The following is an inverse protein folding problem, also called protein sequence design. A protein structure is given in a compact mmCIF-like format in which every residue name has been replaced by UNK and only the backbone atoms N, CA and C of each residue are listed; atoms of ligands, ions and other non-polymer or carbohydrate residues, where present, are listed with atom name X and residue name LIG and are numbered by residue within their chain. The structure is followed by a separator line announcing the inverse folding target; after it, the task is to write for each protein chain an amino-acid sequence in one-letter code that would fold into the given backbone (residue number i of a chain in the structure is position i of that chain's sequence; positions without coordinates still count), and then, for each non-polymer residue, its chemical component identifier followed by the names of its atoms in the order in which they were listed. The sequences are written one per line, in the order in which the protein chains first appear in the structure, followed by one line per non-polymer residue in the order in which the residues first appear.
data_IF_613834207006
#
_entry.id   IF_613834207006
#
_cell.length_a   1.000
_cell.length_b   1.000
_cell.length_c   1.000
_cell.angle_alpha   90.00
_cell.angle_beta   90.00
_cell.angle_gamma   90.00
#
_symmetry.space_group_name_H-M   'P 1'
#
loop_
_entity.id
_entity.type
_entity.pdbx_description
1 polymer ?
#
# COMPACT_ATOMS: atom_id res chain seq x y z
N UNK A 1 -11.47 11.56 -13.90
CA UNK A 1 -12.15 10.88 -15.19
C UNK A 1 -11.68 9.10 -14.96
N UNK A 2 -12.19 8.37 -14.72
CA UNK A 2 -11.92 7.13 -15.04
C UNK A 2 -11.53 6.25 -16.53
N UNK A 3 -10.32 5.87 -16.21
CA UNK A 3 -9.63 5.33 -17.57
C UNK A 3 -9.39 3.63 -17.59
N UNK A 4 -10.53 3.04 -18.37
CA UNK A 4 -10.97 1.65 -18.93
C UNK A 4 -9.52 1.22 -19.72
N UNK A 5 -9.30 0.13 -19.62
CA UNK A 5 -7.96 -0.15 -20.22
C UNK A 5 -8.41 -1.58 -20.58
N UNK A 6 -8.97 -2.05 -21.67
CA UNK A 6 -9.33 -3.01 -22.45
C UNK A 6 -8.56 -3.47 -23.78
N UNK A 7 -7.95 -2.39 -24.35
CA UNK A 7 -7.25 -2.90 -25.50
C UNK A 7 -5.92 -3.58 -25.27
N UNK A 8 -5.30 -3.64 -26.29
CA UNK A 8 -4.02 -4.11 -26.42
C UNK A 8 -3.54 -2.67 -26.02
N UNK A 9 -1.90 -3.24 -24.93
CA UNK A 9 -1.28 -2.00 -24.75
C UNK A 9 -0.08 -1.28 -26.26
N UNK A 10 -0.38 -0.20 -26.69
CA UNK A 10 0.58 0.00 -27.72
C UNK A 10 1.83 0.11 -27.71
N UNK A 11 2.26 -0.49 -28.71
CA UNK A 11 3.46 -0.85 -28.99
C UNK A 11 4.70 1.05 -28.96
N UNK A 12 5.86 0.68 -28.65
CA UNK A 12 6.29 1.64 -28.51
C UNK A 12 6.32 3.04 -27.42
N UNK A 13 6.19 1.72 -26.17
CA UNK A 13 5.33 3.18 -25.08
C UNK A 13 6.65 3.78 -24.77
N UNK A 14 6.87 4.72 -23.89
CA UNK A 14 7.51 5.66 -22.79
C UNK A 14 8.06 5.00 -22.00
N UNK A 15 7.47 3.92 -21.62
CA UNK A 15 7.53 3.20 -20.24
C UNK A 15 8.76 1.73 -20.31
N UNK A 16 8.91 1.48 -21.50
CA UNK A 16 9.63 0.28 -22.18
C UNK A 16 11.02 0.17 -21.13
N UNK A 17 11.77 0.77 -20.73
CA UNK A 17 12.37 0.33 -19.52
C UNK A 17 12.02 0.66 -18.40
N UNK A 18 10.71 0.45 -18.14
CA UNK A 18 10.56 0.23 -17.36
C UNK A 18 10.22 -1.56 -16.86
N UNK A 19 9.34 -1.62 -18.56
CA UNK A 19 9.23 -3.48 -18.55
C UNK A 19 10.33 -4.17 -18.85
N UNK A 20 11.32 -3.40 -19.42
CA UNK A 20 12.47 -4.16 -19.37
C UNK A 20 12.98 -4.89 -18.38
N UNK A 21 12.77 -4.37 -16.88
CA UNK A 21 13.03 -4.60 -15.52
C UNK A 21 12.65 -6.16 -15.28
N UNK A 22 11.62 -6.61 -16.02
CA UNK A 22 11.12 -8.36 -15.84
C UNK A 22 11.70 -8.80 -17.24
N UNK A 23 12.53 -10.37 -16.76
CA UNK A 23 13.05 -11.08 -17.38
C UNK A 23 11.93 -11.69 -18.55
N UNK A 24 10.68 -11.58 -18.44
CA UNK A 24 10.12 -12.46 -19.44
C UNK A 24 8.64 -11.15 -20.21
N UNK A 25 7.97 -11.07 -21.45
CA UNK A 25 6.99 -10.54 -21.72
C UNK A 25 6.00 -10.08 -20.43
N UNK A 26 5.45 -8.64 -20.28
CA UNK A 26 4.44 -8.38 -19.53
C UNK A 26 2.97 -8.75 -20.70
N UNK A 27 1.86 -9.17 -19.55
CA UNK A 27 0.97 -8.82 -20.38
C UNK A 27 -0.01 -7.19 -20.70
N UNK A 28 -0.92 -7.02 -21.21
CA UNK A 28 -1.19 -5.35 -21.43
C UNK A 28 -1.88 -4.86 -20.54
N UNK A 29 -2.09 -5.70 -19.24
CA UNK A 29 -3.02 -5.07 -17.75
C UNK A 29 -1.83 -4.90 -16.90
N UNK A 30 -0.79 -5.45 -16.94
CA UNK A 30 0.67 -5.21 -15.98
C UNK A 30 1.53 -3.79 -16.47
N UNK A 31 1.21 -3.55 -18.29
CA UNK A 31 2.12 -2.87 -18.86
C UNK A 31 1.25 -1.58 -18.44
N UNK A 32 -0.17 -1.46 -18.61
CA UNK A 32 -1.03 -0.08 -18.03
C UNK A 32 -0.83 0.11 -16.83
N UNK A 33 -0.88 -1.17 -15.51
CA UNK A 33 -1.01 -1.08 -14.38
C UNK A 33 0.49 -0.38 -13.96
N UNK A 34 1.80 -0.78 -15.11
CA UNK A 34 2.97 0.28 -14.29
C UNK A 34 2.61 1.29 -14.72
N UNK A 35 2.41 1.57 -16.00
CA UNK A 35 2.17 3.04 -16.30
C UNK A 35 1.60 3.68 -15.50
N UNK A 36 0.66 3.74 -14.69
CA UNK A 36 -0.42 4.38 -13.88
C UNK A 36 0.19 4.44 -12.68
N UNK A 37 1.66 3.36 -11.91
CA UNK A 37 2.09 3.73 -11.02
C UNK A 37 3.02 4.36 -11.02
N UNK A 38 3.73 4.96 -12.47
CA UNK A 38 4.51 5.93 -12.78
C UNK A 38 4.33 7.13 -12.77
N UNK A 39 2.85 7.16 -13.57
CA UNK A 39 2.27 8.43 -13.37
C UNK A 39 1.96 9.05 -12.34
N UNK A 40 1.85 8.48 -11.35
CA UNK A 40 1.42 8.69 -10.11
C UNK A 40 -0.20 8.73 -9.98
N UNK A 41 -1.06 7.81 -10.73
CA UNK A 41 -2.21 7.65 -10.79
C UNK A 41 -2.37 6.59 -10.20
N UNK A 42 -3.99 6.56 -9.58
CA UNK A 42 -4.10 5.18 -8.74
C UNK A 42 -4.70 4.56 -9.62
N UNK A 43 -4.70 2.63 -9.00
CA UNK A 43 -4.75 2.08 -10.34
C UNK A 43 -5.89 1.11 -10.26
N UNK A 44 -6.77 0.49 -10.27
CA UNK A 44 -7.31 -1.32 -9.82
C UNK A 44 -6.86 -1.89 -10.78
N UNK A 45 -6.38 -3.23 -10.79
CA UNK A 45 -6.07 -4.70 -11.59
C UNK A 45 -7.33 -5.35 -11.07
N UNK A 46 -7.77 -5.97 -12.17
CA UNK A 46 -9.14 -6.99 -12.00
C UNK A 46 -8.45 -7.85 -12.83
N UNK A 47 -7.86 -9.18 -12.44
CA UNK A 47 -7.02 -10.36 -13.17
C UNK A 47 -8.02 -11.48 -12.34
N UNK A 48 -7.76 -12.54 -12.92
CA UNK A 48 -8.21 -13.77 -12.74
C UNK A 48 -6.71 -14.63 -11.41
N UNK A 49 -7.44 -15.28 -10.58
CA UNK A 49 -6.15 -16.00 -9.97
C UNK A 49 -4.89 -16.62 -10.93
N UNK A 50 -3.70 -16.59 -10.70
CA UNK A 50 -2.88 -16.82 -11.69
C UNK A 50 -2.37 -16.06 -12.52
N UNK A 51 -2.68 -15.42 -12.84
CA UNK A 51 -2.63 -14.03 -13.95
C UNK A 51 -1.74 -12.82 -13.68
N UNK A 52 -1.09 -13.84 -12.58
CA UNK A 52 0.71 -12.51 -12.77
C UNK A 52 -0.25 -11.00 -11.68
N UNK A 53 -1.23 -10.82 -11.40
CA UNK A 53 -1.34 -9.19 -11.10
C UNK A 53 -1.26 -9.20 -9.57
N UNK A 54 -0.15 -9.53 -8.86
CA UNK A 54 0.82 -8.93 -7.92
C UNK A 54 2.18 -8.28 -8.46
N UNK A 55 2.23 -8.83 -10.00
CA UNK A 55 3.85 -8.18 -10.76
C UNK A 55 3.56 -6.62 -10.38
N UNK A 56 2.51 -5.70 -11.06
CA UNK A 56 2.16 -3.92 -10.26
C UNK A 56 2.40 -4.17 -8.93
N UNK A 57 2.21 -4.39 -7.94
CA UNK A 57 2.27 -4.12 -6.78
C UNK A 57 4.23 -4.75 -6.15
N UNK A 58 4.04 -5.29 -6.85
CA UNK A 58 6.09 -5.85 -7.10
C UNK A 58 6.32 -4.86 -7.62
N UNK A 59 6.39 -4.12 -8.66
CA UNK A 59 6.71 -3.31 -9.41
C UNK A 59 6.91 -1.72 -8.26
N UNK A 60 5.41 -1.62 -7.99
CA UNK A 60 5.76 -0.44 -6.99
C UNK A 60 6.00 -0.26 -5.90
N UNK A 61 6.54 -1.37 -5.15
CA UNK A 61 7.49 -1.78 -4.00
C UNK A 61 8.55 -1.13 -4.36
N UNK A 62 9.24 -1.94 -5.53
CA UNK A 62 10.50 -1.50 -6.41
C UNK A 62 11.10 0.28 -6.49
N UNK A 63 9.95 0.60 -7.24
CA UNK A 63 9.92 1.70 -7.95
C UNK A 63 9.77 2.88 -6.65
N UNK A 64 9.29 2.38 -5.28
CA UNK A 64 9.21 3.75 -4.59
C UNK A 64 10.46 3.49 -3.61
N UNK A 65 10.44 2.47 -2.92
CA UNK A 65 11.44 1.87 -2.33
C UNK A 65 12.95 2.54 -3.15
N UNK A 66 13.28 2.26 -4.50
CA UNK A 66 14.41 3.02 -4.84
C UNK A 66 14.33 4.53 -4.85
N UNK A 67 13.33 5.21 -4.75
CA UNK A 67 13.35 6.60 -4.71
C UNK A 67 13.30 6.61 -3.01
N UNK A 68 13.51 6.13 -1.71
CA UNK A 68 13.49 6.19 -0.89
C UNK A 68 12.21 6.38 -0.45
N UNK A 69 11.09 5.83 -0.54
CA UNK A 69 9.77 6.18 0.06
C UNK A 69 9.53 5.33 0.12
N UNK A 70 8.43 4.87 1.79
CA UNK A 70 7.70 3.86 1.92
C UNK A 70 6.29 2.88 1.41
N UNK A 71 6.33 1.78 1.45
CA UNK A 71 5.27 1.47 0.83
C UNK A 71 4.48 0.66 2.16
N UNK A 72 3.28 0.90 2.17
CA UNK A 72 2.59 -0.45 2.69
C UNK A 72 1.63 -1.41 2.00
N UNK A 73 1.56 -3.00 2.31
CA UNK A 73 0.79 -3.96 1.62
C UNK A 73 0.16 -4.25 2.34
N UNK A 74 -1.41 -4.36 2.17
CA UNK A 74 -2.26 -5.15 3.10
C UNK A 74 -2.88 -5.83 2.46
N UNK A 75 -3.95 -6.68 3.03
CA UNK A 75 -4.25 -7.85 2.80
C UNK A 75 -5.59 -8.57 3.94
N UNK A 76 -6.80 -8.69 3.29
CA UNK A 76 -7.90 -9.29 3.98
C UNK A 76 -7.51 -9.84 5.15
N UNK A 77 -6.40 -10.97 5.16
CA UNK A 77 -6.57 -11.59 6.51
C UNK A 77 -5.14 -12.65 6.67
N UNK A 78 -4.62 -12.17 8.18
CA UNK A 78 -3.41 -12.69 8.75
C UNK A 78 -2.36 -13.81 7.98
N UNK A 79 -3.21 -14.85 8.02
CA UNK A 79 -2.49 -16.35 6.62
C UNK A 79 -2.01 -15.35 5.95
N UNK A 80 -2.65 -14.61 4.51
CA UNK A 80 -2.09 -13.82 3.31
C UNK A 80 -1.07 -12.73 3.38
N UNK A 81 -1.02 -12.00 4.83
CA UNK A 81 0.20 -10.77 5.32
C UNK A 81 1.17 -11.75 5.57
N UNK A 82 1.63 -12.86 6.40
CA UNK A 82 2.34 -13.83 6.70
C UNK A 82 3.20 -14.19 5.67
N UNK A 83 2.03 -15.38 4.67
CA UNK A 83 2.59 -15.52 3.50
C UNK A 83 3.37 -14.86 2.71
N UNK A 84 2.98 -13.27 2.27
CA UNK A 84 3.45 -12.56 1.48
C UNK A 84 4.27 -12.07 1.60
N UNK A 85 4.46 -11.45 3.24
CA UNK A 85 5.93 -11.11 3.75
C UNK A 85 7.15 -12.25 3.61
N UNK A 86 6.87 -13.65 3.96
CA UNK A 86 8.04 -14.37 3.92
C UNK A 86 8.37 -14.45 2.22
N UNK A 87 7.59 -14.82 1.01
CA UNK A 87 7.71 -14.79 -0.10
C UNK A 87 8.52 -13.38 -0.70
N UNK A 88 7.83 -12.41 0.05
CA UNK A 88 8.90 -11.19 -0.65
C UNK A 88 10.19 -11.21 0.14
N UNK A 89 10.46 -11.23 1.25
CA UNK A 89 11.74 -11.28 1.95
C UNK A 89 12.71 -12.34 1.06
N UNK A 90 12.03 -13.21 0.40
CA UNK A 90 12.98 -14.31 0.07
C UNK A 90 13.19 -13.91 -1.52
N UNK A 91 12.45 -12.81 -2.02
CA UNK A 91 12.18 -12.78 -3.38
C UNK A 91 13.40 -11.12 -3.71
N UNK A 92 13.47 -10.16 -2.83
CA UNK A 92 13.96 -9.19 -2.82
C UNK A 92 14.91 -8.95 -1.51
N UNK A 93 15.55 -10.15 -1.60
CA UNK A 93 16.59 -9.47 0.12
C UNK A 93 17.38 -8.05 0.24
N UNK A 94 17.20 -7.47 -0.47
CA UNK A 94 17.87 -5.90 -0.75
C UNK A 94 16.64 -4.69 -0.11
N UNK A 95 15.86 -5.72 0.28
CA UNK A 95 14.26 -4.42 0.37
C UNK A 95 14.09 -5.35 2.26
N UNK A 96 14.07 -4.02 2.99
CA UNK A 96 13.68 -4.07 4.34
C UNK A 96 11.84 -4.87 4.54
N UNK A 97 11.57 -5.50 4.69
CA UNK A 97 10.18 -5.90 4.99
C UNK A 97 10.01 -5.56 6.45
N UNK A 98 9.02 -5.03 7.15
CA UNK A 98 7.57 -5.31 8.29
C UNK A 98 7.08 -6.18 8.22
N UNK A 99 6.52 -6.96 9.64
CA UNK A 99 4.88 -7.63 9.54
C UNK A 99 4.42 -6.94 10.27
N UNK A 100 2.69 -6.54 10.22
CA UNK A 100 2.10 -6.02 11.52
C UNK A 100 1.00 -6.71 11.27
N UNK A 101 0.77 -7.59 12.05
CA UNK A 101 -0.67 -8.58 12.38
C UNK A 101 -1.13 -8.52 13.82
N UNK A 102 -2.05 -8.73 14.51
CA UNK A 102 -2.53 -9.17 15.76
C UNK A 102 -2.00 -9.86 16.40
N UNK A 103 -1.13 -10.27 16.06
CA UNK A 103 -0.24 -10.87 16.73
C UNK A 103 1.21 -10.83 16.54
N UNK A 104 1.45 -10.55 16.11
CA UNK A 104 3.29 -10.25 15.01
C UNK A 104 3.56 -8.66 15.02
N UNK A 105 4.47 -8.35 15.29
CA UNK A 105 5.13 -6.79 15.05
C UNK A 105 6.65 -6.77 14.94
N UNK A 106 6.79 -6.89 13.76
CA UNK A 106 8.24 -6.99 13.08
C UNK A 106 8.97 -5.95 12.71
N UNK A 107 9.81 -5.09 12.57
CA UNK A 107 10.69 -4.80 11.73
C UNK A 107 9.81 -3.16 11.12
N UNK A 108 9.49 -2.29 12.31
CA UNK A 108 8.46 -1.47 12.25
C UNK A 108 9.35 0.02 11.18
N UNK A 109 10.13 -0.03 11.34
CA UNK A 109 11.09 0.97 10.29
C UNK A 109 11.38 0.05 8.56
N UNK A 110 10.78 -0.59 8.52
CA UNK A 110 11.14 -0.92 7.42
C UNK A 110 10.53 -0.24 6.19
N UNK A 111 11.32 -0.32 4.92
CA UNK A 111 10.46 -0.16 3.94
C UNK A 111 9.42 -0.16 3.32
N UNK A 112 9.23 -1.25 3.44
CA UNK A 112 7.58 -2.30 3.13
C UNK A 112 6.87 -2.74 4.54
N UNK A 113 5.98 -2.41 4.45
CA UNK A 113 5.37 -2.41 5.92
C UNK A 113 3.97 -3.58 5.26
N UNK A 114 4.21 -4.48 5.84
CA UNK A 114 3.00 -5.68 5.44
C UNK A 114 2.20 -6.20 6.41
N UNK A 115 0.58 -5.93 6.32
CA UNK A 115 -0.49 -5.35 7.52
C UNK A 115 -1.82 -6.16 6.90
N UNK A 116 -2.65 -6.53 8.15
CA UNK A 116 -4.16 -6.57 7.45
C UNK A 116 -4.75 -5.11 7.31
N UNK A 117 -5.35 -5.05 6.80
CA UNK A 117 -6.63 -3.98 6.35
C UNK A 117 -6.91 -2.68 7.55
N UNK A 118 -7.12 -4.26 8.27
CA UNK A 118 -7.75 -3.26 9.64
C UNK A 118 -6.97 -2.67 10.76
N UNK A 119 -5.44 -3.07 10.41
CA UNK A 119 -4.40 -2.28 11.05
C UNK A 119 -4.05 -1.53 10.88
N UNK A 120 -4.23 -0.93 9.23
CA UNK A 120 -3.83 0.23 8.58
C UNK A 120 -4.96 0.82 8.97
N UNK A 121 -6.02 0.98 8.88
CA UNK A 121 -7.46 1.38 9.17
C UNK A 121 -7.64 2.30 10.88
N UNK A 122 -7.02 1.01 11.55
CA UNK A 122 -7.01 1.90 13.22
C UNK A 122 -5.69 2.91 13.32
N UNK A 123 -4.41 2.59 12.36
CA UNK A 123 -3.47 3.52 12.46
C UNK A 123 -3.85 4.74 11.62
N UNK A 124 -4.50 4.80 11.01
CA UNK A 124 -4.74 5.97 9.60
C UNK A 124 -5.64 7.39 10.62
N UNK A 125 -6.66 6.01 11.64
CA UNK A 125 -8.10 7.07 12.44
C UNK A 125 -7.15 7.77 13.65
N UNK A 126 -6.04 7.38 14.59
CA UNK A 126 -4.88 7.65 15.65
C UNK A 126 -4.56 8.55 14.66
N UNK A 127 -3.45 8.79 13.78
CA UNK A 127 -3.00 9.72 12.69
C UNK A 127 -3.52 10.78 12.62
N UNK A 128 -5.26 10.60 12.13
CA UNK A 128 -6.26 11.87 12.02
C UNK A 128 -6.80 12.52 13.32
N UNK A 129 -7.12 11.47 14.05
CA UNK A 129 -7.24 12.58 15.35
C UNK A 129 -6.29 13.23 16.29
N UNK A 130 -4.75 12.54 15.87
CA UNK A 130 -3.86 13.51 16.23
C UNK A 130 -3.91 14.87 15.52
N UNK A 131 -3.73 14.65 14.39
CA UNK A 131 -3.75 15.81 13.87
C UNK A 131 -5.03 17.12 13.75
N UNK A 132 -6.21 16.14 14.08
CA UNK A 132 -7.34 17.74 14.23
C UNK A 132 -6.91 17.87 16.20
N UNK A 133 -6.32 17.19 16.52
CA UNK A 133 -5.99 17.54 18.24
C UNK A 133 -4.85 19.08 18.63
N UNK A 134 -4.07 18.40 17.28
CA UNK A 134 -2.84 19.50 17.15
C UNK A 134 -3.45 21.17 16.29
N UNK A 135 -4.61 20.87 15.48
CA UNK A 135 -5.03 22.30 15.21
C UNK A 135 -5.87 22.75 15.70
N UNK A 136 -6.54 22.23 16.42
CA UNK A 136 -7.15 23.25 17.94
C UNK A 136 -6.22 23.29 19.11
N UNK A 137 -5.26 22.83 19.50
CA UNK A 137 -4.26 22.99 20.24
C UNK A 137 -3.47 24.21 19.52
N UNK A 138 -3.00 24.61 18.56
CA UNK A 138 -2.51 25.67 18.01
C UNK A 138 -3.24 27.25 18.45
N UNK A 139 -4.72 26.69 19.26
CA UNK A 139 -5.19 27.80 19.67
C UNK A 139 -5.04 28.21 21.06
N UNK A 140 -4.83 27.10 21.81
CA UNK A 140 -4.74 27.29 23.13
C UNK A 140 -3.82 26.88 23.77
N UNK A 141 -2.86 27.09 23.95
CA UNK A 141 -1.29 27.15 24.38
C UNK A 141 -2.12 26.47 26.32
N UNK A 142 -2.22 25.37 26.43
CA UNK A 142 -2.21 24.92 27.76
C UNK A 142 -2.68 22.99 27.87
N UNK A 143 -1.62 22.26 27.66
CA UNK A 143 -2.10 20.85 28.23
C UNK A 143 -1.21 19.87 27.75
N UNK A 144 -0.01 19.66 28.68
CA UNK A 144 0.56 18.51 28.50
C UNK A 144 0.00 17.24 28.49
N UNK A 145 -0.19 16.74 27.71
CA UNK A 145 -0.86 15.10 27.60
C UNK A 145 0.46 14.31 27.25
N UNK A 146 0.13 13.28 28.11
CA UNK A 146 0.94 12.22 29.07
C UNK A 146 1.49 11.64 27.18
N UNK A 147 2.87 11.57 27.34
CA UNK A 147 2.85 10.37 26.08
C UNK A 147 3.00 9.24 26.48
N UNK A 148 2.27 8.73 27.10
CA UNK A 148 1.75 7.34 27.22
C UNK A 148 0.87 6.66 26.24
N UNK A 149 1.72 6.04 25.05
CA UNK A 149 0.86 5.55 24.10
C UNK A 149 2.02 4.66 23.70
N UNK A 150 2.09 3.64 24.21
CA UNK A 150 2.84 1.98 24.17
C UNK A 150 4.41 1.66 22.62
N UNK A 151 5.37 1.86 23.36
CA UNK A 151 6.79 1.57 22.63
C UNK A 151 6.97 0.70 21.41
N UNK A 152 5.77 0.72 20.65
CA UNK A 152 5.13 -0.59 19.39
C UNK A 152 4.77 -0.14 18.14
N UNK A 153 4.63 0.85 18.05
CA UNK A 153 4.22 1.44 16.70
C UNK A 153 4.86 1.55 15.73
N UNK A 154 4.41 1.41 14.39
CA UNK A 154 5.13 1.60 13.26
C UNK A 154 5.41 2.85 12.72
N UNK A 155 6.89 3.42 13.01
CA UNK A 155 6.78 4.94 12.50
C UNK A 155 7.44 5.35 11.47
N UNK A 156 5.97 5.45 11.03
CA UNK A 156 6.12 5.91 9.33
C UNK A 156 5.36 7.38 9.44
N UNK A 157 6.04 8.38 9.07
CA UNK A 157 5.98 9.49 8.57
C UNK A 157 4.65 9.76 7.54
N UNK A 158 3.49 9.64 7.42
CA UNK A 158 2.40 9.00 6.80
C UNK A 158 2.26 10.24 5.46
N UNK A 159 2.78 11.58 5.54
CA UNK A 159 2.67 12.85 4.94
C UNK A 159 4.17 13.05 3.98
N UNK A 160 4.94 12.48 5.00
CA UNK A 160 6.34 12.68 3.90
C UNK A 160 7.02 11.40 3.57
N UNK A 161 6.95 10.07 3.99
CA UNK A 161 7.58 8.85 4.07
C UNK A 161 6.36 8.00 2.84
N UNK A 162 5.17 8.13 3.60
CA UNK A 162 4.48 7.14 2.56
C UNK A 162 4.19 7.52 1.43
N UNK A 163 4.65 6.65 0.19
CA UNK A 163 4.19 7.21 -1.27
C UNK A 163 2.55 6.01 -1.92
N UNK A 164 3.01 4.79 -1.31
CA UNK A 164 2.03 4.26 -1.56
C UNK A 164 1.27 2.80 -0.39
N UNK A 165 0.35 2.99 -0.91
CA UNK A 165 -0.50 1.59 -0.66
C UNK A 165 -1.31 0.71 -1.23
N UNK A 166 -0.79 -0.63 -1.29
CA UNK A 166 -1.10 -1.38 -2.08
C UNK A 166 -2.63 -2.36 -1.33
N UNK A 167 -3.35 -2.96 -1.82
CA UNK A 167 -4.88 -3.40 -1.45
C UNK A 167 -4.55 -4.52 -2.19
N UNK A 168 -4.54 -5.71 -1.40
CA UNK A 168 -4.06 -6.84 -2.32
C UNK A 168 -5.42 -7.45 -1.84
N UNK A 169 -6.21 -8.19 -2.77
CA UNK A 169 -7.99 -8.66 -2.47
C UNK A 169 -8.62 -7.65 -2.19
N UNK A 170 -9.03 -6.68 -2.90
CA UNK A 170 -9.79 -5.71 -2.37
C UNK A 170 -11.31 -6.12 -2.97
N UNK A 171 -11.85 -7.33 -2.99
CA UNK A 171 -13.19 -7.29 -3.39
C UNK A 171 -13.35 -7.91 -2.27
N UNK A 172 -12.67 -8.31 -1.39
CA UNK A 172 -13.12 -8.40 0.27
C UNK A 172 -14.00 -7.03 0.63
N UNK A 173 -14.03 -6.06 0.18
CA UNK A 173 -14.82 -4.54 0.06
C UNK A 173 -16.34 -4.84 0.06
N UNK A 174 -16.49 -6.08 0.04
CA UNK A 174 -17.78 -6.49 -0.32
C UNK A 174 -18.50 -7.29 0.76
N UNK A 175 -17.33 -7.82 1.56
CA UNK A 175 -17.43 -8.94 3.05
C UNK A 175 -18.71 -7.93 3.80
N UNK A 176 -19.48 -8.49 4.58
CA UNK A 176 -20.55 -7.81 5.21
C UNK A 176 -20.12 -7.31 6.49
N UNK A 177 -19.03 -7.88 7.18
CA UNK A 177 -18.56 -7.81 8.50
C UNK A 177 -16.52 -6.93 7.97
N UNK A 178 -16.12 -7.14 6.87
CA UNK A 178 -14.78 -6.27 7.26
C UNK A 178 -14.91 -5.05 6.00
N UNK A 179 -15.93 -5.65 5.26
CA UNK A 179 -15.99 -3.86 3.81
C UNK A 179 -16.21 -3.00 4.44
N UNK A 180 -16.93 -2.21 5.58
CA UNK A 180 -16.72 -0.88 6.24
C UNK A 180 -15.11 -0.75 6.28
N UNK A 181 -13.89 -1.28 6.76
CA UNK A 181 -13.07 -1.38 7.30
C UNK A 181 -12.08 -0.92 6.33
N UNK A 182 -12.32 -1.18 4.93
CA UNK A 182 -11.97 -1.15 3.87
C UNK A 182 -12.71 0.17 3.10
N UNK A 183 -13.53 0.64 3.29
CA UNK A 183 -14.18 2.13 2.66
C UNK A 183 -13.38 3.30 3.64
N UNK A 184 -13.70 2.65 5.36
CA UNK A 184 -12.81 3.69 6.00
C UNK A 184 -11.47 4.04 5.86
N UNK A 185 -10.85 2.85 5.33
CA UNK A 185 -9.38 2.81 5.17
C UNK A 185 -9.09 4.09 3.76
N UNK A 186 -9.59 3.66 2.89
CA UNK A 186 -9.61 3.99 1.62
C UNK A 186 -9.70 5.76 1.79
N UNK A 187 -10.62 6.10 2.24
CA UNK A 187 -11.18 7.21 2.83
C UNK A 187 -10.48 8.44 3.45
N UNK A 188 -9.55 7.38 4.56
CA UNK A 188 -9.04 8.09 5.24
C UNK A 188 -7.34 8.24 4.99
N UNK A 189 -7.07 7.81 3.66
CA UNK A 189 -5.67 8.18 3.11
C UNK A 189 -5.47 9.26 3.04
N UNK A 190 -4.41 9.91 2.93
CA UNK A 190 -4.05 11.17 2.91
C UNK A 190 -4.14 11.21 0.82
N UNK A 191 -4.57 12.29 -0.14
CA UNK A 191 -4.57 12.39 -1.18
C UNK A 191 -2.93 12.48 -1.81
N UNK A 192 -1.96 12.29 -1.66
CA UNK A 192 -0.69 12.33 -2.29
C UNK A 192 -0.40 10.41 -1.97
N UNK A 193 -0.77 10.05 -0.94
CA UNK A 193 -0.90 8.39 -0.87
C UNK A 193 -0.98 7.55 -2.82
N UNK A 194 -0.75 7.36 -3.50
CA UNK A 194 -0.96 6.11 -4.03
C UNK A 194 -2.02 5.08 -3.79
N UNK A 195 -2.56 4.71 -4.41
CA UNK A 195 -3.53 3.27 -4.43
C UNK A 195 -3.34 2.25 -5.39
N UNK A 196 -2.69 1.33 -5.07
CA UNK A 196 -2.66 -0.06 -5.95
C UNK A 196 -4.00 -1.12 -5.33
N UNK A 197 -4.87 -1.17 -6.17
CA UNK A 197 -5.83 -2.06 -5.27
C UNK A 197 -5.66 -3.31 -6.79
N UNK A 198 -5.90 -4.52 -6.04
CA UNK A 198 -5.51 -5.99 -6.83
C UNK A 198 -6.92 -6.22 -6.56
N UNK A 199 -7.60 -7.39 -6.96
CA UNK A 199 -8.78 -8.22 -7.34
C UNK A 199 -9.07 -9.59 -8.47
N UNK A 200 -9.35 -10.20 -7.60
CA UNK A 200 -9.67 -11.24 -8.61
C UNK A 200 -11.39 -10.93 -8.83
#
# INVERSE_FOLDING_TARGET
MVKVCESNYPNNSKYESHFELFPFPLSDFQKYAIESIVEGQHCLVTAHTGSGKTLPAEFAIRHFVSQGKKVIYTSPIKALSNQKYYDFQQKYPDIQFGLFTGDIKTNPEADVLIMTTEILMNRLFQYNQYNQCNQYNQYNQYNQMDSSTSEMDFQINIEKELACVVFDEVHYINDAHRGQNWEKTILMLPHHVQMIMLSA
#
